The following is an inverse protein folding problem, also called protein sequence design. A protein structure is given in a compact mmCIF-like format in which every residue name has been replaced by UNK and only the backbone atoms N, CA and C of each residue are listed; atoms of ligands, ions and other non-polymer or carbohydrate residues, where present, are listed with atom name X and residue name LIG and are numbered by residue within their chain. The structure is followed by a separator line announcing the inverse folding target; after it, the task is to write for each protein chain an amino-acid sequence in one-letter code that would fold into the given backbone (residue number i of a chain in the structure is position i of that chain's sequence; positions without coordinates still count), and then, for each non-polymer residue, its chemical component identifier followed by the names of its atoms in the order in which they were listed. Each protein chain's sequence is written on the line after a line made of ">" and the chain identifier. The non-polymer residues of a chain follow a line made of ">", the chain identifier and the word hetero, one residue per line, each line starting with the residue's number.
data_IF_515772715283
#
_entry.id   IF_515772715283
#
_cell.length_a   1.000
_cell.length_b   1.000
_cell.length_c   1.000
_cell.angle_alpha   90.00
_cell.angle_beta   90.00
_cell.angle_gamma   90.00
#
_symmetry.space_group_name_H-M   'P 1'
#
loop_
_entity.id
_entity.type
_entity.pdbx_description
1 polymer ?
#
# COMPACT_ATOMS: atom_id res chain seq x y z
N UNK A 1 -5.13 10.03 6.00
CA UNK A 1 -5.50 8.82 5.69
C UNK A 1 -6.06 9.24 4.03
N UNK A 2 -5.70 8.42 3.09
CA UNK A 2 -6.18 8.45 1.99
C UNK A 2 -8.00 8.18 1.87
N UNK A 3 -8.42 8.61 1.20
CA UNK A 3 -9.78 7.85 0.60
C UNK A 3 -9.77 7.54 -0.58
N UNK A 4 -10.61 6.49 -0.78
CA UNK A 4 -10.62 5.18 -1.53
C UNK A 4 -10.67 6.08 -2.91
N UNK A 5 -11.70 6.97 -3.23
CA UNK A 5 -11.56 7.93 -4.55
C UNK A 5 -10.44 8.69 -4.75
N UNK A 6 -9.63 9.03 -3.77
CA UNK A 6 -8.44 9.47 -4.07
C UNK A 6 -7.12 8.36 -4.54
N UNK A 7 -7.37 7.16 -4.14
CA UNK A 7 -6.49 6.23 -4.12
C UNK A 7 -6.89 5.88 -5.92
N UNK A 8 -7.78 5.54 -5.85
CA UNK A 8 -8.78 5.57 -7.34
C UNK A 8 -8.20 6.36 -8.53
N UNK A 9 -8.14 8.09 -8.32
CA UNK A 9 -7.83 8.59 -9.27
C UNK A 9 -6.31 8.45 -9.41
N UNK A 10 -5.14 8.48 -8.27
CA UNK A 10 -3.93 8.07 -8.55
C UNK A 10 -3.64 6.40 -8.96
N UNK A 11 -4.18 5.58 -8.80
CA UNK A 11 -4.16 4.10 -9.49
C UNK A 11 -4.43 4.62 -11.02
N UNK A 12 -5.47 4.93 -11.56
CA UNK A 12 -5.99 5.20 -12.32
C UNK A 12 -4.61 6.14 -13.64
N UNK A 13 -3.95 7.05 -12.75
CA UNK A 13 -2.82 8.06 -13.81
C UNK A 13 -1.89 6.60 -13.94
N UNK A 14 -1.73 6.10 -12.65
CA UNK A 14 -0.16 5.41 -12.66
C UNK A 14 -0.92 4.07 -14.19
N UNK A 15 -1.69 3.33 -13.98
CA UNK A 15 -2.33 2.55 -14.94
C UNK A 15 -1.65 3.08 -16.32
N UNK A 16 -2.70 4.05 -16.25
CA UNK A 16 -2.90 5.17 -17.71
C UNK A 16 -1.22 5.39 -18.62
N UNK A 17 -0.34 5.55 -17.86
CA UNK A 17 1.00 5.46 -18.38
C UNK A 17 2.29 5.15 -17.74
N UNK A 18 1.73 3.67 -17.58
CA UNK A 18 2.15 2.29 -17.20
C UNK A 18 3.66 2.35 -16.26
N UNK A 19 3.24 3.26 -14.74
CA UNK A 19 3.80 3.85 -13.98
C UNK A 19 3.62 2.44 -12.93
N UNK A 20 5.01 2.13 -12.45
CA UNK A 20 4.73 1.33 -11.19
C UNK A 20 4.57 2.01 -9.60
N UNK A 21 3.66 1.49 -9.33
CA UNK A 21 3.37 1.49 -8.10
C UNK A 21 3.90 1.28 -6.74
N UNK A 22 4.87 2.32 -6.08
CA UNK A 22 5.10 1.43 -4.78
C UNK A 22 4.22 2.61 -3.53
N UNK A 23 3.48 1.52 -2.93
CA UNK A 23 2.60 2.13 -1.50
C UNK A 23 3.58 1.71 -0.11
N UNK A 24 4.01 2.59 0.24
CA UNK A 24 4.54 2.76 1.56
C UNK A 24 3.12 2.64 2.69
N UNK A 25 3.27 1.40 3.25
CA UNK A 25 1.49 1.36 4.51
C UNK A 25 2.01 1.09 5.73
N UNK A 26 3.51 1.31 6.16
CA UNK A 26 3.79 1.08 7.38
C UNK A 26 3.39 1.45 8.41
N UNK A 27 2.45 2.18 8.33
CA UNK A 27 1.44 3.45 9.51
C UNK A 27 0.10 2.65 9.57
N UNK A 28 0.03 1.88 8.28
CA UNK A 28 -1.55 1.17 8.12
C UNK A 28 -2.16 0.78 9.45
N UNK A 29 -1.49 0.36 10.33
CA UNK A 29 -2.56 -0.53 11.87
C UNK A 29 -2.60 0.92 12.58
N UNK A 30 -2.38 2.42 12.54
CA UNK A 30 -2.52 3.58 13.34
C UNK A 30 -3.20 3.75 12.91
N UNK A 31 -4.41 4.18 13.15
CA UNK A 31 -6.01 4.60 12.88
C UNK A 31 -6.21 5.22 13.44
N UNK A 32 -6.80 6.63 13.42
CA UNK A 32 -7.51 6.83 14.43
C UNK A 32 -9.27 6.49 14.18
N UNK A 33 -9.64 6.64 15.67
CA UNK A 33 -11.32 6.79 15.62
C UNK A 33 -11.58 7.84 14.61
N UNK A 34 -12.82 6.87 13.69
CA UNK A 34 -13.56 7.38 12.85
C UNK A 34 -12.83 7.22 11.29
N UNK A 35 -11.67 6.45 11.16
CA UNK A 35 -11.08 6.63 9.99
C UNK A 35 -10.49 5.33 9.63
N UNK A 36 -10.31 4.88 8.30
CA UNK A 36 -9.96 3.87 7.55
C UNK A 36 -9.43 3.54 6.71
N UNK A 37 -8.15 2.40 6.73
CA UNK A 37 -7.25 2.43 5.68
C UNK A 37 -7.61 2.09 4.25
N UNK A 38 -7.74 2.14 3.34
CA UNK A 38 -7.69 1.26 2.13
C UNK A 38 -6.49 1.24 1.76
N UNK A 39 -6.07 -0.24 1.72
CA UNK A 39 -4.81 -1.05 1.16
C UNK A 39 -4.75 -0.35 -0.57
N UNK A 40 -3.57 -0.14 -1.32
CA UNK A 40 -3.70 0.00 -2.72
C UNK A 40 -4.02 -1.03 -3.45
N UNK A 41 -3.29 -1.92 -3.12
CA UNK A 41 -3.60 -3.39 -4.06
C UNK A 41 -4.74 -3.50 -3.98
N UNK A 42 -5.59 -3.88 -3.20
CA UNK A 42 -6.47 -3.84 -3.01
C UNK A 42 -8.00 -3.25 -3.81
N UNK A 43 -8.06 -2.16 -4.65
CA UNK A 43 -8.53 -1.09 -5.63
C UNK A 43 -9.52 -2.35 -7.06
N UNK A 44 -7.96 -3.28 -7.39
CA UNK A 44 -8.69 -4.27 -8.33
C UNK A 44 -7.12 -5.03 -8.89
N UNK A 45 -7.57 -6.11 -9.22
CA UNK A 45 -6.09 -6.67 -9.66
C UNK A 45 -5.64 -6.41 -10.93
N UNK A 46 -5.65 -5.51 -11.27
CA UNK A 46 -5.10 -4.47 -12.27
C UNK A 46 -4.00 -3.45 -11.64
N UNK A 47 -4.91 -3.06 -10.71
CA UNK A 47 -3.82 -2.33 -9.26
C UNK A 47 -2.43 -3.29 -8.65
N UNK A 48 -2.95 -3.97 -7.96
CA UNK A 48 -2.11 -4.98 -6.99
C UNK A 48 -1.43 -5.66 -8.53
N UNK A 49 -1.48 -6.19 -9.58
CA UNK A 49 -0.29 -6.70 -10.50
C UNK A 49 0.76 -5.52 -10.87
N UNK A 50 0.26 -4.14 -10.42
CA UNK A 50 1.72 -3.28 -10.84
C UNK A 50 1.87 -2.03 -9.34
N UNK A 51 1.60 -2.98 -8.27
CA UNK A 51 1.78 -2.14 -7.15
C UNK A 51 2.39 -3.57 -6.32
N UNK A 52 4.24 -2.30 -5.51
CA UNK A 52 4.91 -3.49 -4.58
C UNK A 52 3.92 -2.77 -3.34
N UNK A 53 3.46 -3.38 -2.26
CA UNK A 53 3.14 -3.06 -1.03
C UNK A 53 4.22 -3.48 0.09
N UNK A 54 4.54 -1.90 0.63
CA UNK A 54 5.62 -1.97 2.31
C UNK A 54 4.81 -1.67 3.30
N UNK A 55 5.38 -3.43 3.93
CA UNK A 55 4.71 -2.69 4.95
C UNK A 55 5.33 -3.54 6.09
N UNK A 56 5.38 -2.89 7.71
CA UNK A 56 6.11 -4.09 8.77
C UNK A 56 5.61 -3.56 9.94
N UNK A 57 5.52 -4.69 10.69
CA UNK A 57 5.42 -4.30 12.00
C UNK A 57 5.87 -3.26 13.13
N UNK A 58 7.18 -2.86 12.49
CA UNK A 58 8.29 -1.86 13.72
C UNK A 58 7.48 -0.55 13.88
N UNK A 59 6.61 0.14 13.34
CA UNK A 59 5.66 1.21 13.60
C UNK A 59 4.58 0.86 14.65
N UNK A 60 3.98 -0.47 13.91
CA UNK A 60 2.50 -0.73 15.06
C UNK A 60 2.71 -1.29 16.78
N UNK A 61 4.17 -1.43 16.82
CA UNK A 61 4.41 -2.29 17.90
C UNK A 61 5.77 -1.49 18.59
N UNK A 62 6.00 -0.90 17.76
CA UNK A 62 7.42 0.01 18.02
C UNK A 62 8.82 -1.07 18.48
N UNK A 63 9.12 -1.60 16.93
CA UNK A 63 9.52 -2.80 16.99
C UNK A 63 11.29 -2.70 15.92
N UNK A 64 10.90 -1.23 15.76
CA UNK A 64 12.19 -0.53 14.69
C UNK A 64 13.65 -1.22 14.60
N UNK A 65 13.70 -1.60 15.82
CA UNK A 65 15.63 -2.41 16.44
C UNK A 65 15.55 -3.69 15.62
N UNK A 66 14.20 -4.69 15.13
CA UNK A 66 14.42 -5.50 14.69
C UNK A 66 14.63 -5.75 13.10
N UNK A 67 14.58 -4.27 12.71
CA UNK A 67 14.84 -4.90 11.16
C UNK A 67 14.30 -5.55 10.39
N UNK A 68 13.24 -5.54 10.58
CA UNK A 68 12.25 -6.63 9.71
C UNK A 68 10.89 -5.81 9.08
N UNK A 69 10.72 -6.23 7.43
CA UNK A 69 9.89 -5.19 6.58
C UNK A 69 9.41 -6.60 5.98
N UNK A 70 7.88 -6.32 5.17
CA UNK A 70 7.14 -7.64 4.68
C UNK A 70 7.13 -6.47 3.46
N UNK A 71 7.35 -7.27 2.19
CA UNK A 71 6.93 -6.91 0.69
C UNK A 71 6.03 -7.64 -0.06
N UNK A 72 4.69 -7.04 -0.04
CA UNK A 72 3.48 -7.83 -0.76
C UNK A 72 3.38 -7.40 -1.97
N UNK A 73 4.28 -8.54 -2.79
CA UNK A 73 3.91 -7.98 -4.52
C UNK A 73 3.12 -9.67 -4.82
N UNK A 74 1.95 -8.98 -6.04
CA UNK A 74 1.20 -10.14 -6.31
C UNK A 74 2.04 -10.42 -7.53
N UNK A 75 2.36 -9.59 -8.57
CA UNK A 75 2.64 -10.08 -9.96
C UNK A 75 4.10 -10.91 -9.91
N UNK A 76 4.41 -12.00 -10.18
CA UNK A 76 5.79 -12.61 -10.37
C UNK A 76 7.11 -12.31 -11.20
N UNK A 77 6.22 -11.47 -12.03
CA UNK A 77 7.07 -10.54 -13.05
C UNK A 77 7.08 -9.64 -13.04
N UNK A 78 7.33 -8.85 -11.97
CA UNK A 78 7.86 -7.57 -11.18
C UNK A 78 9.06 -7.43 -11.66
#
# INVERSE_FOLDING_TARGET
>A
MWIKDELEKVAAICLKHDVLIISDEIHFDLIMPGYEHTVMATLSDEVADKCIVCTAPSKTFNLAGMQTSNLVINNENQ
#
